data_IF_821935608874
#
_entry.id   IF_821935608874
#
_cell.length_a   1.000
_cell.length_b   1.000
_cell.length_c   1.000
_cell.angle_alpha   90.00
_cell.angle_beta   90.00
_cell.angle_gamma   90.00
#
_symmetry.space_group_name_H-M   'P 1'
#
loop_
_entity.id
_entity.type
_entity.pdbx_description
1 polymer ?
#
# COMPACT_ATOMS: atom_id res chain seq x y z
N UNK A 1 -5.20 0.20 -11.34
CA UNK A 1 -5.00 1.01 -11.69
C UNK A 1 -4.48 1.29 -12.90
N UNK A 2 -4.24 1.53 -14.51
CA UNK A 2 -3.64 1.62 -15.70
C UNK A 2 -2.29 2.11 -15.24
N UNK A 3 -2.89 3.42 -14.86
CA UNK A 3 -1.87 5.08 -14.96
C UNK A 3 -0.72 4.76 -13.65
N UNK A 4 -0.75 3.87 -12.94
CA UNK A 4 -0.09 3.33 -11.89
C UNK A 4 0.79 2.49 -12.86
N UNK A 5 0.39 1.69 -13.27
CA UNK A 5 1.52 1.07 -14.28
C UNK A 5 2.12 1.57 -15.42
N UNK A 6 1.80 2.35 -15.74
CA UNK A 6 2.43 2.93 -16.98
C UNK A 6 3.55 3.96 -15.78
N UNK A 7 3.15 4.20 -14.73
CA UNK A 7 4.38 4.93 -14.08
C UNK A 7 5.22 4.36 -13.97
N UNK A 8 5.35 3.13 -13.59
CA UNK A 8 6.00 2.14 -13.00
C UNK A 8 7.20 2.21 -14.26
N UNK A 9 6.28 1.72 -15.44
CA UNK A 9 7.04 1.38 -16.81
C UNK A 9 7.75 2.48 -17.36
N UNK A 10 7.46 3.91 -16.94
CA UNK A 10 8.26 5.26 -17.38
C UNK A 10 9.48 4.99 -16.86
N UNK A 11 9.40 4.85 -15.23
CA UNK A 11 10.41 4.64 -14.39
C UNK A 11 11.60 3.35 -14.61
N UNK A 12 11.05 2.93 -15.93
CA UNK A 12 12.06 1.43 -16.49
C UNK A 12 12.12 0.42 -14.71
N UNK A 13 10.81 0.36 -14.66
CA UNK A 13 10.09 -0.57 -13.38
C UNK A 13 9.14 -1.79 -13.90
N UNK A 14 10.12 -2.80 -14.13
CA UNK A 14 9.47 -3.89 -14.73
C UNK A 14 8.11 -4.48 -13.66
N UNK A 15 6.87 -4.46 -14.05
CA UNK A 15 5.60 -5.02 -13.11
C UNK A 15 5.06 -6.20 -13.48
N UNK A 16 4.72 -6.97 -12.10
CA UNK A 16 4.36 -8.18 -12.07
C UNK A 16 2.77 -7.95 -11.51
N UNK A 17 1.91 -8.12 -11.94
CA UNK A 17 0.46 -8.16 -11.18
C UNK A 17 -0.51 -9.56 -11.07
N UNK A 18 -0.15 -9.50 -9.87
CA UNK A 18 -0.82 -10.79 -9.16
C UNK A 18 -2.22 -10.50 -8.48
N UNK A 19 -3.24 -11.35 -8.19
CA UNK A 19 -4.19 -11.52 -7.25
C UNK A 19 -4.10 -10.89 -5.99
N UNK A 20 -5.14 -10.23 -5.34
CA UNK A 20 -4.62 -9.78 -3.95
C UNK A 20 -4.65 -10.96 -3.03
N UNK A 21 -5.12 -11.94 -3.60
CA UNK A 21 -4.98 -13.58 -2.31
C UNK A 21 -3.51 -14.42 -2.73
N UNK A 22 -2.70 -13.56 -3.59
CA UNK A 22 -1.40 -14.32 -3.58
C UNK A 22 -0.94 -14.35 -2.61
N UNK A 23 -0.17 -15.80 -2.38
CA UNK A 23 0.54 -16.18 -0.98
C UNK A 23 1.47 -15.69 -1.17
N UNK A 24 2.66 -15.49 0.38
CA UNK A 24 3.93 -14.54 0.40
C UNK A 24 4.73 -15.39 -0.48
N UNK A 25 4.61 -16.71 -0.11
CA UNK A 25 5.40 -18.07 -0.83
C UNK A 25 5.37 -17.90 -2.81
N UNK A 26 4.20 -17.69 -2.88
CA UNK A 26 3.70 -17.67 -4.32
C UNK A 26 4.77 -16.02 -4.78
N UNK A 27 4.89 -14.66 -4.35
CA UNK A 27 5.52 -13.52 -4.18
C UNK A 27 6.99 -14.15 -4.17
N UNK A 28 7.38 -14.50 -3.14
CA UNK A 28 8.64 -14.42 -3.00
C UNK A 28 9.39 -15.42 -4.42
N UNK A 29 8.89 -16.60 -4.70
CA UNK A 29 9.02 -17.44 -5.64
C UNK A 29 9.50 -16.72 -6.93
N UNK A 30 8.66 -15.33 -7.32
CA UNK A 30 9.19 -14.44 -8.39
C UNK A 30 10.33 -13.89 -8.49
N UNK A 31 11.32 -13.70 -7.36
CA UNK A 31 12.10 -13.39 -7.16
C UNK A 31 12.53 -11.16 -7.00
N UNK A 32 11.28 -10.75 -6.40
CA UNK A 32 10.96 -9.64 -7.07
C UNK A 32 12.30 -8.58 -6.03
N UNK A 33 12.58 -7.20 -6.40
CA UNK A 33 12.99 -6.36 -5.82
C UNK A 33 12.18 -5.63 -5.03
N UNK A 34 10.98 -5.51 -4.84
CA UNK A 34 9.71 -4.74 -4.09
C UNK A 34 8.66 -5.18 -4.49
N UNK A 35 7.59 -4.82 -3.69
CA UNK A 35 6.21 -5.59 -3.79
C UNK A 35 5.64 -3.82 -3.57
N UNK A 36 4.82 -3.58 -4.00
CA UNK A 36 3.49 -2.69 -4.16
C UNK A 36 1.97 -3.14 -3.95
N UNK A 37 1.50 -2.60 -2.98
CA UNK A 37 -0.22 -2.80 -2.72
C UNK A 37 -0.52 -1.38 -3.07
N UNK A 38 -1.24 -1.83 -4.02
CA UNK A 38 -2.23 -1.47 -4.88
C UNK A 38 -3.20 -0.59 -4.17
N UNK A 39 -4.23 0.65 -4.70
CA UNK A 39 -5.02 0.71 -3.77
C UNK A 39 -6.71 0.24 -4.25
N UNK A 40 -7.28 0.02 -3.31
CA UNK A 40 -8.96 -0.81 -3.77
C UNK A 40 -9.58 -0.38 -3.51
N UNK A 41 -11.06 -0.57 -3.32
CA UNK A 41 -12.41 -0.35 -2.83
C UNK A 41 -12.56 -1.38 -1.27
N UNK A 42 -13.07 -0.83 0.05
CA UNK A 42 -13.58 -2.15 0.92
C UNK A 42 -13.33 -1.29 2.10
N UNK A 43 -13.44 -2.27 3.04
CA UNK A 43 -12.94 -1.83 4.86
C UNK A 43 -11.50 -2.54 4.68
N UNK A 44 -10.60 -1.89 5.32
CA UNK A 44 -9.01 -3.04 5.07
C UNK A 44 -9.27 -3.70 6.39
N UNK A 45 -10.00 -3.48 7.31
CA UNK A 45 -10.16 -4.54 8.49
C UNK A 45 -10.80 -5.96 7.78
N UNK A 46 -11.45 -5.82 6.69
CA UNK A 46 -12.28 -7.08 5.94
C UNK A 46 -11.78 -8.21 5.48
N UNK A 47 -9.77 -7.13 4.82
CA UNK A 47 -8.73 -8.08 4.12
C UNK A 47 -7.74 -8.80 5.24
N UNK A 48 -8.57 -9.55 5.95
CA UNK A 48 -8.16 -10.58 6.87
C UNK A 48 -6.73 -11.44 6.39
N UNK A 49 -6.42 -11.95 4.98
CA UNK A 49 -5.30 -12.59 4.45
C UNK A 49 -4.07 -11.51 4.38
N UNK A 50 -4.97 -10.04 4.16
CA UNK A 50 -3.27 -9.37 3.59
C UNK A 50 -2.61 -9.06 4.70
N UNK A 51 -2.93 -8.97 5.97
CA UNK A 51 -1.78 -8.42 6.99
C UNK A 51 -0.59 -9.78 7.27
N UNK A 52 -1.24 -11.02 7.17
CA UNK A 52 -0.26 -12.07 7.59
C UNK A 52 1.02 -12.45 6.33
N UNK A 53 0.40 -11.94 5.01
CA UNK A 53 1.06 -11.98 3.60
C UNK A 53 2.19 -11.05 4.05
N UNK A 54 1.38 -9.64 4.12
CA UNK A 54 2.30 -8.29 3.95
C UNK A 54 3.69 -8.76 5.30
N UNK A 55 3.39 -9.08 6.17
CA UNK A 55 4.26 -9.38 7.43
C UNK A 55 5.51 -10.31 7.14
N UNK A 56 5.02 -11.30 6.50
CA UNK A 56 5.62 -12.41 5.39
C UNK A 56 7.09 -11.86 4.58
N UNK A 57 6.19 -11.13 3.87
CA UNK A 57 6.94 -10.27 2.35
C UNK A 57 8.31 -9.62 3.40
N UNK A 58 7.87 -8.43 4.62
CA UNK A 58 8.52 -7.32 4.99
C UNK A 58 9.55 -8.29 6.08
N UNK A 59 9.31 -9.48 6.47
CA UNK A 59 10.62 -10.24 7.58
C UNK A 59 11.52 -10.86 6.21
N UNK A 60 11.22 -11.14 5.00
CA UNK A 60 12.50 -10.87 4.05
C UNK A 60 13.38 -9.81 3.73
N UNK A 61 12.93 -8.36 4.41
CA UNK A 61 13.59 -7.33 4.27
C UNK A 61 13.08 -6.77 2.37
N UNK A 62 11.90 -7.22 1.99
CA UNK A 62 11.73 -6.20 0.80
C UNK A 62 10.61 -5.19 0.87
N UNK A 63 11.29 -3.96 0.47
CA UNK A 63 10.80 -2.79 -0.03
C UNK A 63 9.31 -3.14 -0.42
N UNK A 64 8.36 -2.48 0.53
CA UNK A 64 6.91 -2.65 0.58
C UNK A 64 6.78 -1.15 0.61
N UNK A 65 5.75 -0.72 -0.61
CA UNK A 65 4.96 0.54 -0.51
C UNK A 65 3.74 0.38 -0.99
N UNK A 66 2.19 1.26 -0.40
CA UNK A 66 0.97 0.99 -0.56
C UNK A 66 0.67 2.25 -0.67
N UNK A 67 -0.60 2.67 -1.37
CA UNK A 67 -1.76 3.74 -1.53
C UNK A 67 -3.00 3.12 -1.25
N UNK A 68 -3.50 4.13 -0.48
CA UNK A 68 -4.82 3.59 -0.37
C UNK A 68 -5.06 2.96 0.84
N UNK A 69 -5.89 2.04 0.10
CA UNK A 69 -5.81 0.35 1.04
C UNK A 69 -4.73 0.19 1.54
N UNK A 70 -3.48 0.19 0.40
CA UNK A 70 -2.23 -0.72 0.78
C UNK A 70 -1.67 -0.19 1.71
N UNK A 71 -1.74 1.22 2.08
CA UNK A 71 -1.35 2.06 2.71
C UNK A 71 -2.23 1.59 4.25
N UNK A 72 -3.30 1.40 4.51
CA UNK A 72 -4.13 1.26 5.43
C UNK A 72 -3.86 -0.33 5.82
N UNK A 73 -3.75 -1.13 5.02
CA UNK A 73 -3.16 -2.72 5.35
C UNK A 73 -1.86 -2.74 5.88
N UNK A 74 -0.65 -1.56 5.25
CA UNK A 74 0.77 -1.80 6.34
C UNK A 74 0.24 -0.93 7.51
N UNK A 75 -0.57 -0.07 7.74
CA UNK A 75 -0.71 -0.18 8.92
C UNK A 75 -1.25 -0.71 9.95
N UNK A 76 -2.28 -1.54 9.27
CA UNK A 76 -3.00 -2.85 10.31
C UNK A 76 -1.98 -4.01 10.30
N UNK A 77 -1.12 -4.20 9.68
CA UNK A 77 0.08 -5.20 9.80
C UNK A 77 1.23 -4.87 10.68
N UNK A 78 1.21 -3.80 10.79
CA UNK A 78 2.81 -3.36 12.05
C UNK A 78 1.58 -2.62 13.07
N UNK A 79 0.44 -2.82 13.81
CA UNK A 79 0.17 -2.92 14.71
C UNK A 79 -0.72 -1.49 14.96
N UNK A 80 -0.61 -0.96 13.85
CA UNK A 80 -1.68 -0.05 14.09
C UNK A 80 -3.37 -0.01 13.57
N UNK A 81 -4.51 0.85 13.64
CA UNK A 81 -5.84 1.07 13.66
C UNK A 81 -6.34 1.36 12.78
N UNK A 82 -7.77 0.81 11.92
CA UNK A 82 -8.59 1.87 10.61
C UNK A 82 -9.18 2.19 11.65
N UNK A 83 -10.29 3.33 11.57
CA UNK A 83 -11.31 3.50 11.74
C UNK A 83 -12.22 4.42 10.73
N UNK A 84 -12.98 3.92 10.92
CA UNK A 84 -13.94 4.80 9.88
C UNK A 84 -14.74 6.30 10.43
N UNK A 85 -14.41 6.60 9.14
CA UNK A 85 -14.55 8.63 9.22
C UNK A 85 -15.95 8.60 9.46
N UNK A 86 -16.89 9.53 10.15
CA UNK A 86 -18.03 9.46 9.92
C UNK A 86 -18.68 10.53 8.42
N UNK A 87 -17.41 11.37 8.12
CA UNK A 87 -17.80 11.88 6.75
C UNK A 87 -17.02 11.48 6.14
N UNK A 88 -16.83 11.82 4.18
CA UNK A 88 -15.90 11.52 3.50
C UNK A 88 -14.95 12.85 3.80
N UNK A 89 -13.65 12.19 3.44
CA UNK A 89 -12.33 12.54 3.67
C UNK A 89 -11.10 12.77 1.98
N UNK A 90 -11.98 13.87 1.14
CA UNK A 90 -11.59 13.37 -0.06
C UNK A 90 -10.80 15.03 -0.53
N UNK A 91 -10.35 15.15 -1.34
CA UNK A 91 -9.35 16.34 -2.15
C UNK A 91 -8.17 16.41 -2.60
N UNK A 92 -7.90 17.33 -4.00
CA UNK A 92 -6.36 17.14 -3.80
C UNK A 92 -5.36 18.12 -2.86
N UNK A 93 -5.89 18.86 -1.83
CA UNK A 93 -5.37 20.09 -0.77
C UNK A 93 -5.55 19.65 0.25
N UNK A 94 -5.42 18.39 0.87
CA UNK A 94 -4.99 17.58 2.10
C UNK A 94 -3.65 17.88 2.57
N UNK A 95 -3.66 18.48 3.82
CA UNK A 95 -2.22 18.83 4.56
C UNK A 95 -1.54 17.45 5.29
N UNK A 96 -0.64 17.06 5.25
CA UNK A 96 0.22 16.08 5.86
C UNK A 96 1.47 16.05 6.13
N UNK A 97 1.81 16.22 7.95
CA UNK A 97 2.87 16.43 8.42
C UNK A 97 3.98 15.69 8.50
N UNK A 98 5.12 15.74 8.08
CA UNK A 98 6.05 14.29 7.91
C UNK A 98 6.88 15.05 9.24
N UNK A 99 6.48 13.72 10.36
CA UNK A 99 6.81 13.97 11.45
C UNK A 99 8.56 13.77 11.95
N UNK A 100 9.36 13.38 11.02
CA UNK A 100 10.51 13.27 10.72
C UNK A 100 11.59 14.89 10.47
N UNK A 101 10.80 15.26 9.93
CA UNK A 101 11.44 16.71 9.09
C UNK A 101 10.46 18.02 9.71
N UNK A 102 9.30 17.70 10.12
CA UNK A 102 8.27 18.87 10.74
C UNK A 102 7.61 19.57 9.58
N UNK A 103 8.24 19.28 8.52
CA UNK A 103 7.23 19.88 6.92
C UNK A 103 5.95 19.30 6.65
N UNK A 104 5.42 20.12 6.35
CA UNK A 104 3.68 20.18 5.56
C UNK A 104 3.83 19.82 4.46
N UNK A 105 3.34 18.93 3.81
CA UNK A 105 3.28 18.40 2.12
C UNK A 105 1.38 18.54 1.62
N UNK A 106 1.08 18.97 0.79
CA UNK A 106 -0.21 19.00 0.04
C UNK A 106 -0.20 17.71 -0.35
N UNK A 107 -0.81 16.68 -0.04
CA UNK A 107 -1.15 15.62 -0.46
C UNK A 107 -2.72 15.59 -1.19
N UNK A 108 -3.19 14.81 -2.13
CA UNK A 108 -4.52 13.96 -2.81
C UNK A 108 -5.02 13.11 -1.65
N UNK A 109 -6.25 13.05 -1.23
CA UNK A 109 -6.89 12.35 0.01
C UNK A 109 -8.12 11.98 -1.08
N UNK A 110 -8.83 10.56 -1.07
CA UNK A 110 -10.03 10.24 -1.53
C UNK A 110 -10.24 9.05 -0.40
#
# INVERSE_FOLDING_TARGET
KRNILRLFDAHGIRVTVVPSETTADAVLAMTPDGVFLSNGPGDPAAVTYAPPTIRALAEQKLPIFGICLGHQLLGLTFGGHTVKMPYGHRGGNQPVKDLETGKVLITSQN
#
